data_IF_048843110636
#
_entry.id   IF_048843110636
#
_cell.length_a   1.000
_cell.length_b   1.000
_cell.length_c   1.000
_cell.angle_alpha   90.00
_cell.angle_beta   90.00
_cell.angle_gamma   90.00
#
_symmetry.space_group_name_H-M   'P 1'
#
loop_
_entity.id
_entity.type
_entity.pdbx_description
1 polymer ?
#
# COMPACT_ATOMS: atom_id res chain seq x y z
N UNK A 1 -33.57 -8.05 22.33
CA UNK A 1 -34.67 -7.13 22.86
C UNK A 1 -35.46 -6.96 24.03
N UNK A 2 -36.40 -6.07 24.14
CA UNK A 2 -36.86 -5.85 25.65
C UNK A 2 -37.95 -7.30 26.33
N UNK A 3 -37.46 -7.66 27.13
CA UNK A 3 -38.75 -9.13 27.00
C UNK A 3 -40.13 -8.73 27.03
N UNK A 4 -40.79 -9.39 26.66
CA UNK A 4 -42.81 -9.11 26.47
C UNK A 4 -43.18 -9.93 27.74
N UNK A 5 -44.65 -9.74 28.41
CA UNK A 5 -45.07 -10.56 29.37
C UNK A 5 -46.82 -10.57 28.97
N UNK A 6 -47.52 -11.94 29.00
CA UNK A 6 -48.43 -11.94 28.36
C UNK A 6 -48.91 -13.11 29.33
N UNK A 7 -50.33 -12.87 29.98
CA UNK A 7 -51.06 -13.06 30.67
C UNK A 7 -51.95 -14.24 29.50
N UNK A 8 -51.59 -15.26 29.90
CA UNK A 8 -52.72 -16.32 29.00
C UNK A 8 -54.53 -16.95 29.31
N UNK A 9 -55.17 -16.75 29.21
CA UNK A 9 -56.53 -17.05 29.28
C UNK A 9 -56.99 -17.75 28.48
N UNK A 10 -58.01 -18.83 29.15
CA UNK A 10 -58.81 -19.95 28.36
C UNK A 10 -59.63 -19.11 27.46
N UNK A 11 -59.35 -19.99 25.88
CA UNK A 11 -60.48 -19.63 25.12
C UNK A 11 -60.22 -17.79 24.07
N UNK A 12 -58.97 -17.44 24.72
CA UNK A 12 -58.39 -16.03 24.02
C UNK A 12 -57.45 -16.34 23.24
N UNK A 13 -56.89 -15.96 22.05
CA UNK A 13 -55.63 -16.10 21.58
C UNK A 13 -54.94 -14.31 21.48
N UNK A 14 -53.75 -14.44 22.33
CA UNK A 14 -53.33 -13.11 22.45
C UNK A 14 -51.51 -13.28 21.64
N UNK A 15 -51.93 -12.33 20.93
CA UNK A 15 -50.53 -11.84 19.77
C UNK A 15 -49.04 -11.33 20.66
N UNK A 16 -48.32 -11.59 20.73
CA UNK A 16 -47.39 -11.29 21.15
C UNK A 16 -46.08 -10.63 19.86
N UNK A 17 -46.03 -9.02 19.56
CA UNK A 17 -45.65 -8.86 18.67
C UNK A 17 -43.91 -8.35 19.08
N UNK A 18 -43.38 -8.38 18.34
CA UNK A 18 -41.73 -7.82 18.63
C UNK A 18 -41.51 -7.08 16.91
N UNK A 19 -40.68 -6.16 17.32
CA UNK A 19 -40.26 -5.33 15.97
C UNK A 19 -38.49 -5.00 16.60
N UNK A 20 -38.44 -5.73 15.17
CA UNK A 20 -36.29 -5.52 15.16
C UNK A 20 -36.16 -4.27 14.38
N UNK A 21 -35.33 -3.38 14.42
CA UNK A 21 -34.71 -2.37 13.84
C UNK A 21 -33.77 -2.76 13.13
N UNK A 22 -33.52 -2.35 11.68
CA UNK A 22 -32.89 -2.86 10.99
C UNK A 22 -31.30 -2.48 11.36
N UNK A 23 -30.35 -3.07 10.94
CA UNK A 23 -29.00 -2.13 10.80
C UNK A 23 -28.84 -1.46 10.21
N UNK A 24 -27.53 -0.60 10.26
CA UNK A 24 -27.36 0.52 9.96
C UNK A 24 -25.91 0.62 8.75
N UNK A 25 -25.68 0.96 7.97
CA UNK A 25 -24.10 0.91 7.12
C UNK A 25 -24.26 2.78 7.40
N UNK A 26 -22.47 2.63 7.35
CA UNK A 26 -21.78 3.80 7.69
C UNK A 26 -21.19 3.87 6.15
N UNK A 27 -20.84 4.56 5.10
CA UNK A 27 -20.58 4.98 4.21
C UNK A 27 -19.25 5.87 4.15
N UNK A 28 -18.40 6.02 4.40
CA UNK A 28 -17.09 6.35 3.88
C UNK A 28 -16.71 6.95 3.00
N UNK A 29 -16.71 8.25 2.77
CA UNK A 29 -16.14 8.81 1.35
C UNK A 29 -14.81 9.60 1.33
N UNK A 30 -13.96 9.21 0.24
CA UNK A 30 -12.56 9.84 0.68
C UNK A 30 -12.50 10.84 -0.77
N UNK A 31 -11.83 12.20 -0.50
CA UNK A 31 -11.57 12.77 -1.97
C UNK A 31 -10.52 13.93 -1.76
N UNK A 32 -10.14 13.79 -2.77
CA UNK A 32 -9.11 15.44 -3.03
C UNK A 32 -9.29 16.73 -2.62
N UNK A 33 -9.30 17.60 -1.26
CA UNK A 33 -9.74 18.93 -0.85
C UNK A 33 -9.92 19.89 -1.70
N UNK A 34 -8.84 19.89 -2.97
CA UNK A 34 -9.08 21.04 -3.63
C UNK A 34 -9.76 20.41 -5.17
N UNK A 35 -10.01 19.37 -5.60
CA UNK A 35 -10.66 19.21 -6.84
C UNK A 35 -12.18 18.32 -6.59
N UNK A 36 -12.06 17.78 -5.78
CA UNK A 36 -13.34 16.92 -4.79
C UNK A 36 -13.50 15.65 -5.80
N UNK A 37 -12.41 15.24 -6.21
CA UNK A 37 -12.07 13.71 -7.06
C UNK A 37 -12.44 12.77 -5.99
N UNK A 38 -12.96 11.22 -6.07
CA UNK A 38 -12.85 10.26 -4.73
C UNK A 38 -11.23 10.00 -5.10
N UNK A 39 -11.01 9.16 -4.38
CA UNK A 39 -9.62 9.04 -3.78
C UNK A 39 -9.39 7.60 -3.61
N UNK A 40 -8.93 6.43 -4.26
CA UNK A 40 -9.00 5.05 -3.78
C UNK A 40 -8.04 5.09 -2.54
N UNK A 41 -7.59 3.69 -1.94
CA UNK A 41 -6.69 3.40 -1.12
C UNK A 41 -5.97 4.47 0.32
N UNK A 42 -7.23 4.78 0.65
CA UNK A 42 -7.34 5.69 2.06
C UNK A 42 -7.19 4.47 2.77
N UNK A 43 -6.71 4.18 4.06
CA UNK A 43 -6.68 2.84 4.65
C UNK A 43 -7.71 4.14 6.06
N UNK A 44 -8.98 3.22 6.66
CA UNK A 44 -9.40 3.75 7.91
C UNK A 44 -9.33 2.57 8.95
N UNK A 45 -9.11 3.09 10.23
CA UNK A 45 -9.85 2.69 11.18
C UNK A 45 -10.72 3.31 11.63
N UNK A 46 -11.60 1.86 12.03
CA UNK A 46 -13.23 1.99 12.53
C UNK A 46 -13.32 1.38 14.04
N UNK A 47 -14.34 2.76 15.01
CA UNK A 47 -13.68 2.32 16.49
C UNK A 47 -15.43 2.42 17.00
N UNK A 48 -16.13 1.50 17.77
CA UNK A 48 -17.19 2.07 18.73
C UNK A 48 -16.83 3.51 19.67
N UNK A 49 -17.58 3.53 20.49
CA UNK A 49 -17.43 5.06 21.61
C UNK A 49 -16.59 4.52 22.28
N UNK A 50 -16.62 2.98 22.86
CA UNK A 50 -15.41 2.36 24.38
C UNK A 50 -14.15 1.66 23.22
N UNK A 51 -13.84 1.90 22.00
CA UNK A 51 -12.72 1.81 21.21
C UNK A 51 -12.29 1.03 20.58
N UNK A 52 -13.36 -0.20 20.91
CA UNK A 52 -13.63 -1.55 20.02
C UNK A 52 -13.55 -1.64 19.03
N UNK A 53 -12.42 -2.07 18.25
CA UNK A 53 -12.67 -2.30 16.30
C UNK A 53 -13.65 -2.76 15.94
N UNK A 54 -14.63 -2.09 14.87
CA UNK A 54 -15.50 -2.61 14.34
C UNK A 54 -15.31 -3.44 13.04
N UNK A 55 -16.08 -4.99 12.77
CA UNK A 55 -15.66 -5.27 11.37
C UNK A 55 -14.34 -6.34 11.71
N UNK A 56 -13.96 -7.47 10.80
CA UNK A 56 -12.79 -7.79 10.42
C UNK A 56 -11.87 -6.67 10.37
N UNK A 57 -10.38 -7.80 10.69
CA UNK A 57 -8.70 -6.97 10.47
C UNK A 57 -8.78 -5.46 11.36
N UNK A 58 -9.20 -5.51 12.76
CA UNK A 58 -8.81 -4.60 13.83
C UNK A 58 -9.74 -3.53 13.39
N UNK A 59 -10.53 -3.35 12.62
CA UNK A 59 -11.62 -2.37 12.02
C UNK A 59 -11.27 -1.43 11.17
N UNK A 60 -9.91 -1.97 10.02
CA UNK A 60 -9.02 -1.41 9.01
C UNK A 60 -10.15 -1.39 7.69
N UNK A 61 -10.46 -0.04 7.27
CA UNK A 61 -11.38 -0.36 6.02
C UNK A 61 -10.64 0.24 5.22
N UNK A 62 -10.87 0.10 3.84
CA UNK A 62 -9.97 0.74 2.39
C UNK A 62 -10.76 1.14 1.60
N UNK A 63 -10.67 2.51 0.71
CA UNK A 63 -11.13 2.55 -0.20
C UNK A 63 -11.13 2.39 -1.29
N UNK A 64 -12.22 2.03 -2.42
CA UNK A 64 -12.33 1.61 -3.48
C UNK A 64 -11.75 2.69 -4.31
N UNK A 65 -12.05 2.19 -5.52
CA UNK A 65 -11.75 2.88 -7.46
C UNK A 65 -12.82 4.62 -6.78
N UNK A 66 -13.69 4.56 -6.53
CA UNK A 66 -14.73 5.09 -6.33
C UNK A 66 -14.68 6.28 -5.48
N UNK A 67 -13.53 5.99 -4.38
CA UNK A 67 -12.95 6.47 -3.33
C UNK A 67 -14.09 6.34 -1.92
N UNK A 68 -14.51 5.05 -1.95
CA UNK A 68 -15.67 5.26 -0.57
C UNK A 68 -15.29 3.62 -0.14
N UNK A 69 -15.65 3.34 0.77
CA UNK A 69 -15.93 2.24 1.38
C UNK A 69 -16.81 1.96 2.60
N UNK A 70 -17.93 1.29 2.39
CA UNK A 70 -19.39 0.77 3.17
C UNK A 70 -18.79 -0.40 4.41
N UNK A 71 -19.42 0.17 5.57
CA UNK A 71 -19.22 -0.19 6.68
C UNK A 71 -20.70 -1.18 6.76
N UNK A 72 -21.02 -2.25 7.02
CA UNK A 72 -21.84 -2.98 7.06
C UNK A 72 -22.55 -2.80 8.51
N UNK A 73 -23.68 -3.81 9.30
CA UNK A 73 -23.87 -4.31 10.35
C UNK A 73 -23.91 -4.06 11.42
N UNK A 74 -24.19 -1.99 11.64
CA UNK A 74 -23.62 -1.51 12.58
C UNK A 74 -25.27 -1.63 13.36
N UNK A 75 -25.33 -1.50 15.01
CA UNK A 75 -26.49 -1.21 15.77
C UNK A 75 -26.66 -0.01 15.66
N UNK A 76 -28.58 0.59 15.27
CA UNK A 76 -29.35 1.09 15.52
C UNK A 76 -28.87 2.18 16.29
N UNK A 77 -28.37 3.59 16.44
CA UNK A 77 -27.95 4.93 17.57
C UNK A 77 -26.43 4.59 17.97
N UNK A 78 -25.89 3.37 17.57
CA UNK A 78 -24.18 2.90 18.00
C UNK A 78 -23.47 4.58 17.63
N UNK A 79 -22.66 5.01 18.71
CA UNK A 79 -21.89 5.84 17.95
C UNK A 79 -20.64 5.36 17.50
N UNK A 80 -20.07 6.02 16.28
CA UNK A 80 -18.89 5.48 15.17
C UNK A 80 -17.79 6.39 15.38
N UNK A 81 -16.76 5.52 15.46
CA UNK A 81 -15.45 6.72 15.00
C UNK A 81 -14.66 6.25 14.33
N UNK A 82 -14.62 6.95 13.32
CA UNK A 82 -13.39 6.86 11.87
C UNK A 82 -12.59 7.94 12.07
N UNK A 83 -11.07 7.07 12.45
CA UNK A 83 -9.77 7.68 11.95
C UNK A 83 -9.13 7.34 10.40
N UNK A 84 -8.60 8.30 9.87
CA UNK A 84 -8.06 7.81 8.60
C UNK A 84 -6.16 7.31 9.41
N UNK A 85 -5.95 6.22 9.14
CA UNK A 85 -4.75 5.67 9.30
C UNK A 85 -3.41 5.85 8.48
N UNK A 86 -4.02 5.68 7.15
CA UNK A 86 -2.79 6.09 6.09
C UNK A 86 -3.54 6.98 4.73
N UNK A 87 -3.17 7.98 4.02
CA UNK A 87 -3.60 8.87 3.36
C UNK A 87 -3.22 7.92 1.85
N UNK A 88 -3.88 8.02 0.76
CA UNK A 88 -3.20 7.79 -0.35
C UNK A 88 -2.06 8.89 -0.91
N UNK A 89 -1.48 7.86 -1.46
CA UNK A 89 -0.44 8.31 -1.78
C UNK A 89 0.03 9.80 -3.05
N UNK A 90 0.73 10.86 -2.64
CA UNK A 90 0.40 12.23 -3.35
C UNK A 90 -0.27 12.92 -2.11
N UNK A 91 -1.31 12.64 -1.10
CA UNK A 91 -2.32 13.02 0.06
C UNK A 91 -1.21 13.25 1.17
N UNK A 92 -1.84 14.46 1.99
CA UNK A 92 -1.29 14.38 3.90
C UNK A 92 -2.73 14.05 4.63
N UNK A 93 -2.47 12.94 5.21
CA UNK A 93 -3.19 12.45 6.12
C UNK A 93 -4.13 13.78 6.97
N UNK A 94 -5.43 12.93 6.70
CA UNK A 94 -6.33 13.62 7.91
C UNK A 94 -5.98 13.08 9.42
N UNK A 95 -5.09 14.03 10.23
CA UNK A 95 -5.40 13.64 11.18
C UNK A 95 -6.48 13.50 12.86
N UNK A 96 -7.86 14.57 11.80
CA UNK A 96 -8.49 14.67 12.88
C UNK A 96 -9.71 13.34 12.76
N UNK A 97 -9.95 12.75 13.73
CA UNK A 97 -11.28 11.51 13.18
C UNK A 97 -12.30 12.16 13.67
N UNK A 98 -13.29 11.84 12.96
CA UNK A 98 -14.62 11.54 12.73
C UNK A 98 -15.64 10.68 13.27
N UNK A 99 -16.77 11.74 14.20
CA UNK A 99 -17.93 10.70 14.75
C UNK A 99 -18.90 10.92 14.30
N UNK A 100 -20.09 10.02 13.98
CA UNK A 100 -21.64 9.67 13.65
C UNK A 100 -21.97 8.87 14.68
N UNK A 101 -23.33 9.11 15.13
CA UNK A 101 -24.55 8.45 15.42
C UNK A 101 -25.15 7.29 14.28
N UNK A 102 -24.98 6.01 13.83
CA UNK A 102 -25.59 5.82 12.81
C UNK A 102 -27.50 5.50 13.05
N UNK A 103 -28.35 5.98 12.42
CA UNK A 103 -29.60 5.42 12.48
C UNK A 103 -30.28 5.05 11.08
N UNK A 104 -31.19 4.23 11.61
CA UNK A 104 -32.15 3.18 10.68
C UNK A 104 -32.82 3.83 10.22
N UNK A 105 -32.88 3.49 8.56
CA UNK A 105 -33.50 4.19 7.58
C UNK A 105 -33.13 5.84 6.98
N UNK A 106 -32.03 5.98 7.52
CA UNK A 106 -31.58 7.26 6.77
C UNK A 106 -29.77 6.59 6.76
N UNK A 107 -29.16 7.57 5.19
CA UNK A 107 -28.19 7.47 4.69
C UNK A 107 -27.12 7.89 5.42
N UNK A 108 -26.30 7.14 6.18
CA UNK A 108 -25.28 7.57 7.18
C UNK A 108 -23.61 7.50 6.34
N UNK A 109 -23.46 8.71 6.06
CA UNK A 109 -21.54 9.13 5.79
C UNK A 109 -20.95 9.79 6.08
N UNK A 110 -19.47 9.62 5.95
CA UNK A 110 -18.89 10.84 6.35
C UNK A 110 -17.86 11.07 5.30
N UNK A 111 -17.58 12.43 5.66
CA UNK A 111 -16.71 12.73 4.47
C UNK A 111 -15.27 13.11 4.81
N UNK A 112 -14.09 12.31 3.89
CA UNK A 112 -12.68 12.87 4.41
C UNK A 112 -12.13 13.30 3.09
N UNK A 113 -11.36 14.71 3.26
CA UNK A 113 -10.93 15.47 2.28
C UNK A 113 -9.33 15.66 2.88
N UNK A 114 -8.83 15.07 1.99
CA UNK A 114 -6.63 15.41 2.06
C UNK A 114 -6.40 16.26 0.96
N UNK A 115 -5.49 17.22 1.66
CA UNK A 115 -4.67 18.29 0.97
C UNK A 115 -3.91 17.22 -0.04
N UNK A 116 -3.52 17.89 -1.03
CA UNK A 116 -2.38 17.11 -1.90
C UNK A 116 -1.24 17.33 -1.57
N UNK A 117 -0.09 16.21 -1.30
CA UNK A 117 0.91 16.84 -1.53
C UNK A 117 2.12 16.78 -1.86
N UNK A 118 3.77 17.27 -1.95
CA UNK A 118 4.42 17.30 -3.24
C UNK A 118 5.07 15.86 -3.28
N UNK A 119 4.73 14.67 -3.75
CA UNK A 119 5.32 13.75 -3.52
C UNK A 119 5.79 13.03 -4.73
N UNK A 120 7.34 12.29 -4.56
CA UNK A 120 7.79 11.68 -5.52
C UNK A 120 7.48 10.05 -5.18
N UNK A 121 7.32 9.36 -6.06
CA UNK A 121 7.51 8.09 -5.93
C UNK A 121 8.55 7.19 -7.10
N UNK A 122 9.35 6.65 -6.89
CA UNK A 122 10.45 5.76 -7.26
C UNK A 122 10.02 4.38 -7.45
N UNK A 123 9.88 4.01 -8.30
CA UNK A 123 9.26 2.63 -8.97
C UNK A 123 10.47 1.65 -9.38
N UNK A 124 10.46 0.60 -9.13
CA UNK A 124 11.65 -0.64 -9.16
C UNK A 124 10.76 -1.96 -9.78
N UNK A 125 10.89 -1.77 -10.94
CA UNK A 125 10.49 -3.25 -11.62
C UNK A 125 11.99 -3.91 -12.36
N UNK A 126 11.53 -5.01 -12.82
CA UNK A 126 12.42 -6.43 -13.43
C UNK A 126 11.94 -6.24 -14.64
N UNK A 127 13.29 -5.65 -15.36
CA UNK A 127 13.48 -5.59 -16.82
C UNK A 127 12.86 -7.22 -17.74
N UNK A 128 11.63 -6.60 -18.72
CA UNK A 128 11.58 -7.68 -19.82
C UNK A 128 9.63 -8.55 -19.15
N UNK A 129 9.71 -7.50 -17.86
CA UNK A 129 8.32 -8.38 -17.45
C UNK A 129 7.18 -7.22 -17.88
N UNK A 130 6.00 -7.17 -17.25
CA UNK A 130 4.67 -6.26 -17.30
C UNK A 130 4.62 -5.60 -15.85
N UNK A 131 6.17 -4.49 -15.81
CA UNK A 131 5.97 -4.50 -14.14
C UNK A 131 6.25 -5.00 -12.94
N UNK A 132 6.41 -6.09 -13.37
CA UNK A 132 6.87 -7.31 -12.01
C UNK A 132 7.81 -6.59 -10.97
N UNK A 133 7.11 -5.71 -9.51
CA UNK A 133 8.28 -5.37 -8.60
C UNK A 133 9.09 -5.86 -8.21
N UNK A 134 10.26 -5.07 -7.77
CA UNK A 134 11.67 -5.64 -7.27
C UNK A 134 11.61 -4.86 -5.82
N UNK A 135 11.71 -5.55 -4.74
CA UNK A 135 11.39 -4.95 -3.44
C UNK A 135 12.83 -5.14 -2.93
N UNK A 136 13.28 -4.23 -2.10
CA UNK A 136 14.27 -4.30 -1.05
C UNK A 136 15.74 -3.73 -1.68
N UNK A 137 15.58 -3.47 -3.03
CA UNK A 137 17.06 -2.50 -4.04
C UNK A 137 16.44 -1.11 -3.00
N UNK A 138 18.33 -0.83 -2.60
CA UNK A 138 18.49 0.03 -1.99
C UNK A 138 19.01 1.33 -2.88
N UNK A 139 18.57 2.71 -2.71
CA UNK A 139 18.52 3.57 -3.18
C UNK A 139 19.19 4.71 -2.76
N UNK A 140 20.02 5.97 -3.34
CA UNK A 140 20.35 7.11 -2.84
C UNK A 140 19.82 8.00 -3.18
N UNK A 141 18.99 8.84 -2.88
CA UNK A 141 18.41 10.08 -3.40
C UNK A 141 18.64 11.27 -2.38
N UNK A 142 19.32 11.74 -3.09
CA UNK A 142 19.89 13.35 -3.26
C UNK A 142 19.56 14.71 -4.05
N UNK A 143 19.52 15.33 -3.59
CA UNK A 143 19.23 17.02 -4.08
C UNK A 143 20.30 17.59 -4.85
N UNK A 144 19.97 18.35 -6.11
CA UNK A 144 20.58 19.22 -7.24
C UNK A 144 22.18 19.66 -6.74
N UNK A 145 22.43 19.95 -5.66
CA UNK A 145 23.62 20.03 -4.87
C UNK A 145 24.05 18.68 -4.35
N UNK A 146 23.69 17.25 -4.34
CA UNK A 146 24.54 16.01 -3.54
C UNK A 146 23.77 16.16 -2.17
N UNK A 147 23.47 17.02 -1.37
CA UNK A 147 22.59 16.91 -0.25
C UNK A 147 21.96 16.03 -0.24
N UNK A 148 21.75 15.23 1.14
CA UNK A 148 21.03 13.77 1.42
C UNK A 148 19.60 14.07 1.53
N UNK A 149 18.61 13.86 0.55
CA UNK A 149 17.01 13.95 0.90
C UNK A 149 16.52 12.66 1.45
N UNK A 150 16.26 13.98 3.04
CA UNK A 150 15.32 12.83 3.85
C UNK A 150 16.34 12.06 5.37
N UNK A 151 15.90 11.01 5.75
CA UNK A 151 16.31 10.77 6.93
C UNK A 151 17.42 9.48 6.16
N UNK A 152 18.90 8.77 7.49
CA UNK A 152 19.33 7.65 6.70
C UNK A 152 20.10 8.49 5.88
N UNK A 153 20.79 9.42 5.56
CA UNK A 153 21.47 10.27 4.67
C UNK A 153 20.89 9.98 3.74
N UNK A 154 19.49 9.48 3.19
CA UNK A 154 19.55 9.51 1.79
C UNK A 154 18.99 8.33 1.39
N UNK A 155 19.68 7.62 2.06
CA UNK A 155 19.33 5.91 1.54
C UNK A 155 17.77 4.86 1.83
N UNK A 156 17.45 4.78 0.81
CA UNK A 156 16.10 4.26 0.91
C UNK A 156 15.86 2.66 0.44
N UNK A 157 15.21 1.81 1.10
CA UNK A 157 14.24 0.51 0.41
C UNK A 157 13.19 0.53 -0.23
N UNK A 158 13.18 0.17 -1.74
CA UNK A 158 12.18 -0.48 -2.32
C UNK A 158 11.14 -1.33 -1.30
N UNK A 159 9.48 -1.03 -1.43
CA UNK A 159 9.13 -2.21 -0.73
C UNK A 159 8.19 -3.03 -1.68
N UNK A 160 7.39 -3.90 -1.06
CA UNK A 160 6.85 -5.04 -1.42
C UNK A 160 6.34 -4.62 -2.72
N UNK A 161 5.67 -3.29 -3.38
CA UNK A 161 5.07 -3.08 -4.33
C UNK A 161 6.69 -2.61 -5.50
N UNK A 162 7.43 -2.34 -5.00
CA UNK A 162 8.73 -2.02 -5.53
C UNK A 162 8.78 -0.40 -5.49
N UNK A 163 8.27 0.07 -4.40
CA UNK A 163 8.42 1.08 -4.43
C UNK A 163 8.69 2.00 -3.44
N UNK A 164 9.55 3.13 -3.43
CA UNK A 164 10.01 4.40 -2.59
C UNK A 164 8.92 5.63 -2.68
N UNK A 165 8.23 5.80 -1.35
CA UNK A 165 7.71 7.41 -1.58
C UNK A 165 8.16 8.17 -0.51
N UNK A 166 8.54 9.55 -1.38
CA UNK A 166 8.79 10.54 -0.59
C UNK A 166 8.33 11.89 -0.90
N UNK A 167 7.61 11.96 0.25
CA UNK A 167 6.64 13.22 0.74
C UNK A 167 7.01 14.48 1.30
N UNK A 168 6.37 15.74 0.72
CA UNK A 168 6.79 16.76 1.60
C UNK A 168 7.87 17.78 0.95
N UNK A 169 8.08 16.88 -0.22
CA UNK A 169 9.87 17.64 -0.83
C UNK A 169 9.18 18.86 -1.24
N UNK A 170 10.31 19.80 -1.39
CA UNK A 170 10.38 21.20 -1.93
C UNK A 170 10.01 21.43 -3.26
N UNK A 171 9.53 22.19 -3.56
CA UNK A 171 8.84 22.79 -5.43
C UNK A 171 10.49 23.43 -5.54
N UNK A 172 10.65 23.21 -6.71
CA UNK A 172 11.85 24.03 -7.24
C UNK A 172 13.00 23.10 -7.57
N UNK A 173 13.23 22.39 -6.14
CA UNK A 173 14.17 21.20 -6.18
C UNK A 173 14.58 20.41 -6.81
N UNK A 174 15.78 20.18 -7.73
CA UNK A 174 15.86 18.91 -8.72
C UNK A 174 16.50 17.86 -7.65
N UNK A 175 15.51 16.24 -7.56
CA UNK A 175 15.94 15.26 -6.95
C UNK A 175 16.68 14.10 -7.73
N UNK A 176 18.21 13.76 -7.41
CA UNK A 176 18.48 12.45 -8.04
C UNK A 176 18.50 10.88 -7.63
N UNK A 177 17.57 10.31 -7.80
CA UNK A 177 17.80 9.13 -7.51
C UNK A 177 18.98 8.26 -8.27
N UNK A 178 19.52 7.11 -7.09
CA UNK A 178 20.75 6.32 -7.85
C UNK A 178 20.19 4.79 -7.06
N UNK A 179 20.56 3.71 -7.74
CA UNK A 179 20.28 2.36 -7.29
C UNK A 179 22.23 2.44 -6.58
N UNK A 180 21.97 1.98 -5.62
CA UNK A 180 23.63 1.68 -5.10
C UNK A 180 23.46 0.22 -4.58
N UNK A 181 22.14 -0.60 -4.25
CA UNK A 181 22.47 -1.93 -3.89
C UNK A 181 21.07 -2.41 -4.49
N UNK A 182 21.67 -3.85 -5.35
CA UNK A 182 20.47 -4.62 -5.60
C UNK A 182 20.39 -5.79 -5.28
N UNK A 183 19.42 -6.76 -5.22
CA UNK A 183 18.91 -7.79 -4.76
C UNK A 183 19.49 -9.27 -5.15
N UNK A 184 20.08 -10.00 -4.43
CA UNK A 184 19.97 -11.50 -5.21
C UNK A 184 19.63 -11.44 -6.56
N UNK A 185 20.36 -12.46 -7.56
CA UNK A 185 19.62 -12.36 -9.05
C UNK A 185 19.19 -11.80 -10.00
N UNK A 186 19.83 -10.40 -9.53
CA UNK A 186 19.56 -9.19 -10.04
C UNK A 186 20.92 -8.41 -10.57
N UNK A 187 21.07 -7.48 -11.55
CA UNK A 187 22.42 -6.61 -11.74
C UNK A 187 22.02 -5.45 -11.56
N UNK A 188 23.08 -4.81 -10.55
CA UNK A 188 22.86 -3.41 -10.32
C UNK A 188 23.35 -2.77 -11.65
N UNK A 189 22.15 -1.78 -11.48
CA UNK A 189 22.50 -0.23 -12.81
C UNK A 189 21.94 1.02 -12.03
N UNK A 190 23.26 1.23 -11.36
CA UNK A 190 23.96 2.40 -11.09
C UNK A 190 23.56 4.14 -11.63
N UNK A 191 22.79 3.71 -12.93
CA UNK A 191 22.50 4.57 -13.55
C UNK A 191 21.16 5.69 -12.89
N UNK A 192 21.84 7.26 -12.82
CA UNK A 192 20.96 8.15 -11.78
C UNK A 192 19.99 8.23 -12.64
N UNK A 193 19.17 9.08 -12.52
CA UNK A 193 17.56 9.87 -12.68
C UNK A 193 17.23 10.92 -11.94
N UNK A 194 17.25 12.27 -12.44
CA UNK A 194 17.20 13.19 -12.09
C UNK A 194 15.32 14.02 -12.33
N UNK A 195 14.80 14.56 -11.62
CA UNK A 195 13.48 14.95 -11.70
C UNK A 195 13.39 16.87 -10.83
N UNK A 196 12.69 17.54 -11.83
CA UNK A 196 12.57 18.80 -10.96
C UNK A 196 11.30 18.60 -10.16
N UNK A 197 10.92 18.65 -8.89
CA UNK A 197 9.98 18.66 -7.66
C UNK A 197 8.71 20.31 -8.33
N UNK A 198 7.51 19.34 -8.62
CA UNK A 198 6.47 20.51 -8.91
C UNK A 198 5.62 20.38 -7.39
N UNK A 199 5.21 21.19 -7.20
CA UNK A 199 4.12 21.74 -5.90
C UNK A 199 2.93 20.81 -6.13
N UNK A 200 2.48 20.18 -5.13
CA UNK A 200 0.98 19.59 -5.25
C UNK A 200 0.68 18.44 -6.13
N UNK A 201 1.89 17.95 -6.81
CA UNK A 201 1.79 16.43 -8.04
C UNK A 201 2.54 15.40 -7.09
N UNK A 202 2.14 14.50 -8.20
CA UNK A 202 2.71 13.39 -7.42
C UNK A 202 3.75 12.83 -9.06
N UNK A 203 5.05 12.67 -8.80
CA UNK A 203 5.72 12.61 -9.39
C UNK A 203 6.75 11.10 -9.45
N UNK A 204 7.09 10.58 -10.69
CA UNK A 204 7.18 9.23 -10.89
C UNK A 204 8.38 9.08 -11.48
N UNK A 205 9.24 8.56 -11.15
CA UNK A 205 11.07 7.86 -11.80
C UNK A 205 10.64 6.58 -11.35
N UNK A 206 11.44 5.77 -12.85
CA UNK A 206 11.34 4.35 -12.99
C UNK A 206 12.46 3.73 -13.35
N UNK A 207 12.63 2.43 -12.58
CA UNK A 207 14.08 1.92 -12.77
C UNK A 207 14.00 0.11 -12.92
N UNK A 208 14.28 0.01 -13.66
CA UNK A 208 14.92 -1.67 -14.04
C UNK A 208 15.89 -2.25 -13.97
N UNK A 209 15.89 -3.48 -13.35
CA UNK A 209 17.19 -4.79 -13.14
C UNK A 209 16.39 -5.64 -14.11
N UNK A 210 17.84 -6.71 -14.82
CA UNK A 210 17.65 -7.34 -15.58
C UNK A 210 18.20 -8.44 -14.15
N UNK A 211 17.65 -9.59 -15.00
CA UNK A 211 18.04 -10.92 -13.78
C UNK A 211 19.44 -11.39 -14.20
N UNK A 212 20.18 -11.72 -13.67
CA UNK A 212 21.39 -12.04 -13.41
C UNK A 212 21.44 -13.76 -14.67
N UNK A 213 22.66 -14.42 -15.29
CA UNK A 213 22.64 -14.92 -16.07
C UNK A 213 23.24 -16.22 -15.16
N UNK A 214 22.57 -17.36 -15.41
CA UNK A 214 23.04 -18.04 -14.76
C UNK A 214 23.78 -19.27 -15.74
N UNK A 215 25.08 -19.84 -15.29
CA UNK A 215 25.57 -20.86 -15.95
C UNK A 215 25.76 -21.96 -15.35
N UNK A 216 24.94 -23.19 -15.29
CA UNK A 216 25.34 -24.68 -14.86
C UNK A 216 25.98 -25.53 -15.53
N UNK A 217 27.22 -26.18 -14.96
CA UNK A 217 28.02 -26.63 -15.78
C UNK A 217 27.74 -27.97 -15.05
N UNK A 218 27.35 -29.48 -16.14
CA UNK A 218 27.45 -30.73 -15.22
C UNK A 218 28.46 -31.36 -15.76
N UNK A 219 29.30 -32.27 -14.60
CA UNK A 219 30.52 -32.92 -15.13
C UNK A 219 29.92 -34.32 -14.82
N UNK A 220 29.66 -35.36 -16.54
CA UNK A 220 29.09 -36.30 -16.15
C UNK A 220 30.19 -37.19 -16.56
N UNK A 221 30.34 -38.74 -16.36
CA UNK A 221 31.35 -39.94 -17.04
C UNK A 221 30.65 -39.67 -18.47
N UNK A 222 31.61 -40.16 -19.56
CA UNK A 222 31.33 -40.07 -20.78
C UNK A 222 31.06 -41.92 -20.92
N UNK A 223 30.72 -42.89 -20.16
CA UNK A 223 31.07 -44.08 -20.41
C UNK A 223 28.95 -44.06 -20.09
N UNK A 224 28.41 -43.18 -19.36
CA UNK A 224 27.13 -43.74 -19.22
C UNK A 224 26.49 -42.23 -19.36
N UNK A 225 27.05 -41.21 -19.25
CA UNK A 225 26.79 -39.62 -19.34
C UNK A 225 25.53 -39.28 -18.59
N UNK A 226 25.31 -40.07 -17.48
CA UNK A 226 24.93 -40.22 -16.37
C UNK A 226 25.44 -39.67 -14.83
N UNK A 227 26.18 -40.88 -14.75
CA UNK A 227 27.40 -40.85 -13.42
C UNK A 227 28.14 -39.40 -13.14
N UNK A 228 27.49 -38.14 -11.96
CA UNK A 228 28.25 -37.31 -11.90
C UNK A 228 29.77 -37.38 -11.57
N UNK A 229 30.82 -36.43 -11.89
CA UNK A 229 32.22 -36.49 -11.51
C UNK A 229 32.07 -35.25 -10.50
N UNK A 230 32.81 -35.83 -9.49
CA UNK A 230 33.01 -35.11 -8.36
C UNK A 230 34.67 -34.74 -8.80
N UNK A 231 34.86 -33.16 -8.32
CA UNK A 231 36.39 -32.94 -7.62
C UNK A 231 36.96 -32.40 -9.26
N UNK A 232 36.24 -32.23 -10.41
CA UNK A 232 36.60 -31.13 -11.50
C UNK A 232 36.83 -29.94 -11.44
N UNK A 233 37.82 -29.08 -11.55
CA UNK A 233 37.85 -27.75 -11.97
C UNK A 233 37.39 -27.31 -13.08
N UNK A 234 37.25 -26.25 -13.12
CA UNK A 234 36.71 -25.42 -14.76
C UNK A 234 37.48 -24.19 -14.30
N UNK A 235 37.90 -23.55 -16.02
CA UNK A 235 38.15 -21.82 -15.84
C UNK A 235 36.98 -21.93 -16.52
N UNK A 236 35.96 -21.05 -16.53
CA UNK A 236 35.64 -19.80 -16.92
C UNK A 236 35.51 -18.79 -17.25
N UNK A 237 35.58 -18.52 -18.55
CA UNK A 237 35.99 -16.93 -18.98
C UNK A 237 34.96 -16.66 -20.27
N UNK A 238 34.86 -15.77 -20.28
CA UNK A 238 34.20 -14.37 -21.72
C UNK A 238 34.89 -15.32 -23.08
N UNK A 239 33.97 -14.71 -23.85
CA UNK A 239 34.69 -15.25 -25.04
C UNK A 239 35.92 -13.90 -25.39
N UNK A 240 36.24 -12.98 -25.13
CA UNK A 240 37.84 -12.43 -25.07
C UNK A 240 38.47 -12.77 -23.96
N UNK A 241 38.30 -13.62 -23.45
CA UNK A 241 39.43 -14.44 -22.84
C UNK A 241 39.57 -14.00 -20.78
N UNK A 242 38.62 -13.23 -20.74
CA UNK A 242 38.54 -12.41 -19.00
C UNK A 242 37.91 -13.46 -18.76
N UNK A 243 38.39 -13.39 -17.07
CA UNK A 243 37.73 -14.30 -16.16
C UNK A 243 36.15 -14.34 -15.72
N UNK A 244 35.40 -15.26 -15.50
CA UNK A 244 34.26 -14.97 -15.12
C UNK A 244 34.28 -15.49 -13.28
N UNK A 245 34.27 -14.28 -12.62
CA UNK A 245 33.98 -14.63 -11.16
C UNK A 245 33.07 -15.78 -10.46
#
# INVERSE_FOLDING_TARGET
GTPQTITVQAGENAPLTFYDKPLCNLTILKRDALTKKPLAKAEFIVKDSEGKPIGTDNGRFVTGSDGTVTITGLTPNATIIVSEDKAPIGYIKDETPKTIVVRSGVPNSLTFDNEPSTTLVIHKYIEGTENEPLSGVAFKVVDGSGAAVGPDDGVYYTDKAGEIVLNGLEPGTTVVAREIKSVDGFVLDGTPQDILIKAGTVQNLTFWNKRQGALIINKLSSLDRKTPLKGVTFKITTATGEFVP
#
